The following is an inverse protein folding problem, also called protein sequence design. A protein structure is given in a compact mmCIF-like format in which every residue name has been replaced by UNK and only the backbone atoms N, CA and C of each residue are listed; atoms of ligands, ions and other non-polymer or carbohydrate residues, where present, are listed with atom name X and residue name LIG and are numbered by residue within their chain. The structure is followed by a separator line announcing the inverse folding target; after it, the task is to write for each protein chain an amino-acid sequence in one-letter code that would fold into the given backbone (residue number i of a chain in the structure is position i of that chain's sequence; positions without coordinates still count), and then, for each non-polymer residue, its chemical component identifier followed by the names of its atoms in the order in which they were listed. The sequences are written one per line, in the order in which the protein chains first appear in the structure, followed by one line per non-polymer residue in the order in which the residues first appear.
data_IF_464140640431
#
_entry.id   IF_464140640431
#
_cell.length_a   1.000
_cell.length_b   1.000
_cell.length_c   1.000
_cell.angle_alpha   90.00
_cell.angle_beta   90.00
_cell.angle_gamma   90.00
#
_symmetry.space_group_name_H-M   'P 1'
#
loop_
_entity.id
_entity.type
_entity.pdbx_description
1 polymer ?
#
# COMPACT_ATOMS: atom_id res chain seq x y z
N UNK A 1 -1.43 -31.50 -12.71
CA UNK A 1 -1.38 -31.49 -11.43
C UNK A 1 -0.29 -30.74 -10.65
N UNK A 2 -0.36 -29.91 -9.59
CA UNK A 2 0.51 -29.13 -8.88
C UNK A 2 1.88 -29.92 -8.85
N UNK A 3 2.55 -28.53 -9.04
CA UNK A 3 4.47 -28.94 -9.49
C UNK A 3 4.94 -27.54 -8.40
N UNK A 4 5.76 -27.92 -7.37
CA UNK A 4 6.44 -27.08 -6.73
C UNK A 4 7.63 -26.35 -7.02
N UNK A 5 8.12 -26.39 -8.39
CA UNK A 5 8.85 -25.93 -8.91
C UNK A 5 8.05 -24.31 -10.02
N UNK A 6 6.99 -24.57 -10.15
CA UNK A 6 5.91 -23.40 -10.74
C UNK A 6 6.39 -22.66 -11.80
N UNK A 7 6.73 -24.05 -12.79
CA UNK A 7 7.26 -23.65 -14.07
C UNK A 7 6.57 -22.63 -15.18
N UNK A 8 5.32 -22.76 -14.82
CA UNK A 8 4.68 -21.11 -15.17
C UNK A 8 4.36 -20.13 -14.43
N UNK A 9 4.96 -19.92 -13.61
CA UNK A 9 5.16 -18.69 -12.59
C UNK A 9 6.19 -18.86 -11.86
N UNK A 10 7.70 -18.96 -12.26
CA UNK A 10 8.84 -19.37 -11.84
C UNK A 10 8.88 -18.39 -10.60
N UNK A 11 8.16 -17.17 -10.48
CA UNK A 11 8.28 -16.41 -8.93
C UNK A 11 6.90 -15.80 -8.90
N UNK A 12 6.15 -17.37 -7.78
CA UNK A 12 4.67 -17.25 -8.05
C UNK A 12 4.18 -16.23 -6.99
N UNK A 13 4.27 -15.05 -6.87
CA UNK A 13 3.72 -13.75 -6.07
C UNK A 13 2.94 -12.75 -7.08
N UNK A 14 2.04 -12.54 -6.70
CA UNK A 14 1.14 -11.55 -7.98
C UNK A 14 1.35 -10.20 -7.47
N UNK A 15 2.70 -9.92 -7.07
CA UNK A 15 2.84 -8.11 -6.86
C UNK A 15 3.55 -8.30 -8.30
N UNK A 16 4.31 -9.62 -9.04
CA UNK A 16 4.99 -9.74 -10.72
C UNK A 16 3.85 -9.62 -11.38
N UNK A 17 3.28 -8.94 -12.33
CA UNK A 17 2.58 -9.09 -13.96
C UNK A 17 2.84 -10.02 -14.60
N UNK A 18 4.02 -10.94 -14.43
CA UNK A 18 4.74 -11.41 -15.52
C UNK A 18 3.53 -13.07 -15.11
N UNK A 19 3.37 -12.98 -13.50
CA UNK A 19 2.28 -14.15 -12.96
C UNK A 19 1.16 -14.38 -14.09
N UNK A 20 0.62 -13.47 -14.53
CA UNK A 20 -0.61 -13.23 -14.90
C UNK A 20 -0.70 -13.58 -16.61
N UNK A 21 0.56 -13.88 -17.29
CA UNK A 21 0.90 -14.33 -19.13
C UNK A 21 0.15 -14.93 -19.41
N UNK A 22 -0.20 -16.07 -18.37
CA UNK A 22 -1.20 -17.37 -19.25
C UNK A 22 -2.63 -16.89 -18.89
N UNK A 23 -2.92 -16.47 -18.02
CA UNK A 23 -4.25 -16.25 -17.30
C UNK A 23 -4.28 -14.95 -18.77
N UNK A 24 -3.68 -13.92 -19.22
CA UNK A 24 -3.87 -12.88 -20.15
C UNK A 24 -4.13 -13.46 -21.45
N UNK A 25 -3.31 -14.38 -21.51
CA UNK A 25 -3.25 -15.04 -23.15
C UNK A 25 -4.69 -15.94 -23.03
N UNK A 26 -5.46 -16.50 -22.00
CA UNK A 26 -6.46 -17.48 -22.07
C UNK A 26 -7.66 -16.18 -22.11
N UNK A 27 -7.48 -14.94 -21.58
CA UNK A 27 -8.29 -13.98 -21.57
C UNK A 27 -8.72 -13.01 -22.83
N UNK A 28 -7.99 -13.42 -24.10
CA UNK A 28 -8.08 -12.87 -25.32
C UNK A 28 -9.72 -13.67 -25.98
N UNK A 29 -9.51 -15.15 -25.08
CA UNK A 29 -10.83 -15.82 -26.07
C UNK A 29 -11.88 -15.80 -25.31
N UNK A 30 -11.29 -15.96 -23.83
CA UNK A 30 -12.53 -16.07 -22.74
C UNK A 30 -13.64 -15.04 -22.53
N UNK A 31 -13.23 -13.89 -22.53
CA UNK A 31 -12.82 -12.07 -22.44
C UNK A 31 -13.95 -11.92 -20.61
N UNK A 32 -12.80 -12.39 -19.60
CA UNK A 32 -13.96 -12.31 -18.17
C UNK A 32 -13.44 -10.68 -18.33
N UNK A 33 -14.39 -10.52 -16.85
CA UNK A 33 -14.73 -9.35 -16.30
C UNK A 33 -13.79 -9.00 -15.18
N UNK A 34 -13.03 -10.17 -14.83
CA UNK A 34 -12.02 -9.73 -13.59
C UNK A 34 -11.25 -11.68 -13.42
N UNK A 35 -10.11 -11.53 -13.69
CA UNK A 35 -8.93 -12.82 -13.10
C UNK A 35 -8.10 -12.75 -11.73
N UNK A 36 -8.12 -13.46 -10.81
CA UNK A 36 -7.65 -13.20 -10.14
C UNK A 36 -6.19 -14.17 -10.08
N UNK A 37 -5.15 -14.30 -9.36
CA UNK A 37 -4.32 -14.55 -8.88
C UNK A 37 -3.33 -14.47 -7.57
N UNK A 38 -3.71 -15.64 -6.66
CA UNK A 38 -2.97 -15.76 -5.32
C UNK A 38 -1.37 -16.14 -5.34
N UNK A 39 -0.77 -16.03 -4.37
CA UNK A 39 0.24 -16.91 -4.33
C UNK A 39 0.08 -18.23 -3.40
N UNK A 40 1.24 -19.08 -3.41
CA UNK A 40 1.02 -20.49 -2.74
C UNK A 40 0.22 -20.96 -1.65
N UNK A 41 0.59 -19.80 -0.47
CA UNK A 41 0.05 -20.01 0.43
C UNK A 41 -1.17 -19.44 1.24
N UNK A 42 -1.42 -18.39 -0.16
CA UNK A 42 -3.29 -17.97 -0.29
C UNK A 42 -3.67 -16.80 0.15
N UNK A 43 -2.55 -16.47 0.60
CA UNK A 43 -2.57 -15.19 2.03
C UNK A 43 -2.84 -13.33 1.01
N UNK A 44 -2.24 -13.50 -0.64
CA UNK A 44 -1.99 -12.01 -0.94
C UNK A 44 -2.97 -12.58 -2.25
N UNK A 45 -3.54 -11.78 -2.94
CA UNK A 45 -4.54 -11.64 -4.18
C UNK A 45 -4.28 -10.65 -5.57
N UNK A 46 -3.62 -10.96 -6.18
CA UNK A 46 -3.43 -9.88 -7.13
C UNK A 46 -4.91 -10.23 -8.48
N UNK A 47 -4.98 -8.65 -8.84
CA UNK A 47 -6.36 -8.62 -9.55
C UNK A 47 -6.25 -7.81 -10.53
N UNK A 48 -6.56 -8.89 -11.96
CA UNK A 48 -6.87 -7.66 -13.08
C UNK A 48 -7.97 -7.65 -13.59
N UNK A 49 -8.53 -5.94 -14.35
CA UNK A 49 -9.70 -5.78 -14.89
C UNK A 49 -9.38 -5.29 -16.17
N UNK A 50 -10.63 -4.95 -16.77
CA UNK A 50 -10.30 -4.34 -18.21
C UNK A 50 -10.23 -2.47 -17.79
N UNK A 51 -9.62 -1.93 -18.46
CA UNK A 51 -10.28 -0.55 -18.71
C UNK A 51 -10.63 0.07 -19.68
N UNK A 52 -10.70 1.14 -19.85
CA UNK A 52 -11.73 2.05 -20.65
C UNK A 52 -11.42 1.33 -22.24
N UNK A 53 -10.28 1.09 -22.55
CA UNK A 53 -10.26 0.68 -24.02
C UNK A 53 -10.20 -0.51 -24.40
N UNK A 54 -10.82 -1.33 -23.12
CA UNK A 54 -10.47 -2.97 -23.50
C UNK A 54 -9.19 -3.54 -23.40
N UNK A 55 -8.90 -2.99 -22.22
CA UNK A 55 -7.33 -3.60 -22.55
C UNK A 55 -7.09 -3.72 -20.97
N UNK A 56 -6.69 -5.69 -20.68
CA UNK A 56 -6.09 -5.94 -18.91
C UNK A 56 -5.02 -5.11 -18.31
N UNK A 57 -5.60 -4.36 -17.49
CA UNK A 57 -4.69 -3.86 -16.47
C UNK A 57 -4.42 -4.47 -15.12
N UNK A 58 -3.25 -4.93 -14.48
CA UNK A 58 -3.12 -5.69 -13.01
C UNK A 58 -3.23 -4.10 -12.06
N UNK A 59 -4.30 -4.98 -11.28
CA UNK A 59 -4.30 -3.43 -10.23
C UNK A 59 -3.02 -3.68 -8.70
N UNK A 60 -2.55 -2.01 -8.84
CA UNK A 60 -1.66 -2.81 -6.98
C UNK A 60 -2.41 -2.87 -6.11
N UNK A 61 -2.10 -3.48 -5.14
CA UNK A 61 -1.85 -3.79 -3.83
C UNK A 61 -2.58 -2.37 -3.13
N UNK A 62 -2.35 -1.53 -3.74
CA UNK A 62 -2.55 -0.08 -2.98
C UNK A 62 -4.17 0.19 -3.91
N UNK A 63 -5.08 0.24 -5.32
CA UNK A 63 -5.57 0.17 -5.95
C UNK A 63 -6.84 -0.84 -5.56
N UNK A 64 -6.73 -1.83 -5.00
CA UNK A 64 -7.11 -2.93 -4.93
C UNK A 64 -7.60 -2.70 -3.70
N UNK A 65 -6.97 -2.24 -2.70
CA UNK A 65 -7.16 -1.98 -1.05
C UNK A 65 -8.15 -0.10 -0.82
N UNK A 66 -7.71 0.62 -1.95
CA UNK A 66 -9.37 1.57 -2.06
C UNK A 66 -9.84 1.09 -2.67
N UNK A 67 -10.03 0.51 -3.82
CA UNK A 67 -11.44 -0.25 -3.96
C UNK A 67 -12.14 -0.67 -3.13
N UNK A 68 -11.47 -1.86 -2.22
CA UNK A 68 -12.26 -2.60 -1.06
C UNK A 68 -12.71 -1.97 0.11
N UNK A 69 -11.68 -1.04 0.40
CA UNK A 69 -12.40 -0.09 1.66
C UNK A 69 -13.58 0.63 1.13
N UNK A 70 -13.38 1.63 -0.14
CA UNK A 70 -15.04 2.56 -0.50
C UNK A 70 -15.85 1.01 -0.48
N UNK A 71 -15.96 0.41 -1.02
CA UNK A 71 -17.12 -0.70 -1.36
C UNK A 71 -17.69 -1.71 0.52
N UNK A 72 -16.30 -1.75 1.03
CA UNK A 72 -16.89 -2.43 2.17
C UNK A 72 -17.66 -1.09 3.49
N UNK A 73 -17.24 0.29 3.14
CA UNK A 73 -17.34 1.43 4.17
C UNK A 73 -19.06 1.89 3.08
N UNK A 74 -18.86 1.81 1.96
CA UNK A 74 -20.31 2.40 1.28
C UNK A 74 -21.36 1.41 1.47
N UNK A 75 -21.09 0.00 1.21
CA UNK A 75 -22.29 -1.08 1.53
C UNK A 75 -22.83 -0.79 3.06
N UNK A 76 -21.58 -1.28 3.73
CA UNK A 76 -22.00 -1.10 5.03
C UNK A 76 -22.89 0.29 5.49
N UNK A 77 -22.99 1.97 5.22
CA UNK A 77 -23.37 2.86 5.54
C UNK A 77 -24.90 2.27 4.54
N UNK A 78 -25.06 1.84 3.13
CA UNK A 78 -26.21 1.42 2.62
C UNK A 78 -26.89 1.01 3.64
N UNK A 79 -26.69 -0.19 4.04
CA UNK A 79 -27.71 -1.03 4.92
C UNK A 79 -27.84 -0.50 6.61
N UNK A 80 -27.11 0.49 6.19
CA UNK A 80 -27.55 1.17 7.90
C UNK A 80 -26.35 0.29 9.23
N UNK A 81 -25.47 0.05 9.39
CA UNK A 81 -24.84 -1.26 9.63
C UNK A 81 -23.18 -0.98 9.94
N UNK A 82 -22.86 0.60 9.22
CA UNK A 82 -21.76 1.03 9.50
C UNK A 82 -21.66 1.57 10.65
N UNK A 83 -20.81 1.18 11.71
CA UNK A 83 -20.64 1.20 13.06
C UNK A 83 -19.99 2.59 13.29
N UNK A 84 -20.63 3.03 14.68
CA UNK A 84 -19.76 4.40 14.67
C UNK A 84 -18.51 4.66 15.51
N UNK A 85 -18.09 3.57 15.97
CA UNK A 85 -16.55 3.37 16.36
C UNK A 85 -15.79 2.31 15.34
N UNK A 86 -15.96 2.26 13.76
CA UNK A 86 -15.68 1.97 12.71
C UNK A 86 -14.02 2.12 13.02
N UNK A 87 -13.38 1.20 12.54
CA UNK A 87 -12.23 1.33 12.20
C UNK A 87 -11.40 0.57 10.84
N UNK A 88 -10.36 1.22 9.76
CA UNK A 88 -9.89 0.80 9.04
C UNK A 88 -8.15 0.44 9.04
N UNK A 89 -7.55 -0.40 9.20
CA UNK A 89 -6.25 -0.43 9.38
C UNK A 89 -5.11 -0.59 8.06
N UNK A 90 -4.35 0.22 7.91
CA UNK A 90 -2.97 -0.04 7.23
C UNK A 90 -2.09 -0.11 7.59
N UNK A 91 -0.83 -0.05 6.85
CA UNK A 91 0.66 0.23 7.01
C UNK A 91 1.10 1.77 6.44
N UNK A 92 2.55 2.23 7.09
CA UNK A 92 2.71 3.25 7.25
C UNK A 92 3.13 3.91 5.60
N UNK A 93 3.29 2.43 4.94
CA UNK A 93 3.77 2.77 3.39
C UNK A 93 2.71 2.36 2.54
N UNK A 94 1.46 2.02 3.13
CA UNK A 94 0.56 1.86 2.77
C UNK A 94 -0.36 3.36 1.65
N UNK A 95 -1.09 3.47 0.90
CA UNK A 95 -1.45 4.90 -0.06
C UNK A 95 -2.21 5.21 1.33
N UNK A 96 -2.04 6.45 1.25
CA UNK A 96 -3.59 7.79 1.40
C UNK A 96 -3.94 8.30 1.18
N UNK A 97 -4.21 7.89 -0.31
CA UNK A 97 -6.00 7.65 -0.84
C UNK A 97 -6.98 7.35 -0.04
N UNK A 98 -6.42 6.29 1.19
CA UNK A 98 -8.05 5.99 1.98
C UNK A 98 -8.37 7.14 3.33
N UNK A 99 -7.28 8.28 3.27
CA UNK A 99 -7.37 9.01 4.94
C UNK A 99 -8.81 9.82 4.56
N UNK A 100 -8.73 10.70 3.63
CA UNK A 100 -10.03 11.09 3.21
C UNK A 100 -11.36 10.07 3.31
N UNK A 101 -11.23 9.51 2.35
CA UNK A 101 -12.27 8.08 1.98
C UNK A 101 -12.89 7.67 3.80
N UNK A 102 -11.81 7.44 4.49
CA UNK A 102 -12.23 6.89 6.10
C UNK A 102 -12.51 8.35 6.85
N UNK A 103 -12.28 9.25 6.67
CA UNK A 103 -12.91 11.07 7.18
C UNK A 103 -14.55 10.73 6.82
N UNK A 104 -14.83 10.85 5.15
CA UNK A 104 -15.79 10.98 5.30
C UNK A 104 -17.15 10.11 5.57
N UNK A 105 -16.43 8.68 5.95
CA UNK A 105 -17.58 7.65 6.25
C UNK A 105 -17.30 7.92 7.68
N UNK A 106 -16.57 8.92 8.48
CA UNK A 106 -16.90 8.73 9.82
C UNK A 106 -15.90 7.83 10.50
N UNK A 107 -14.94 6.69 9.85
CA UNK A 107 -14.55 5.69 10.14
C UNK A 107 -12.85 6.24 10.71
N UNK A 108 -12.62 5.85 12.03
CA UNK A 108 -11.38 5.84 12.20
C UNK A 108 -10.42 5.07 11.36
N UNK A 109 -9.24 5.79 10.38
CA UNK A 109 -7.99 5.35 9.90
C UNK A 109 -6.49 4.81 11.04
N UNK A 110 -6.38 3.91 11.16
CA UNK A 110 -5.11 3.64 11.90
C UNK A 110 -3.87 3.32 10.86
N UNK A 111 -2.62 3.88 11.42
CA UNK A 111 -1.79 3.12 10.37
C UNK A 111 -0.98 2.38 11.74
N UNK A 112 -0.38 1.15 11.29
CA UNK A 112 0.92 0.24 12.01
C UNK A 112 2.09 -0.08 11.20
N UNK A 113 3.09 -0.08 11.99
CA UNK A 113 4.03 -0.71 10.81
C UNK A 113 3.43 -1.42 9.72
N UNK A 114 4.75 -2.66 9.15
CA UNK A 114 4.53 -3.33 7.86
C UNK A 114 5.01 -4.48 8.40
N UNK A 115 4.15 -5.37 7.92
CA UNK A 115 3.46 -6.55 8.73
C UNK A 115 2.03 -6.57 9.09
N UNK A 116 1.39 -7.57 8.70
CA UNK A 116 -0.08 -8.02 8.69
C UNK A 116 0.13 -8.25 10.31
N UNK A 117 1.07 -9.18 10.81
CA UNK A 117 0.87 -8.61 12.66
C UNK A 117 0.08 -7.96 13.40
N UNK A 118 0.82 -6.66 12.98
CA UNK A 118 0.49 -5.58 13.39
C UNK A 118 -1.07 -5.06 13.53
N UNK A 119 -1.56 -5.52 12.04
CA UNK A 119 -3.15 -5.67 11.60
C UNK A 119 -3.94 -6.57 13.05
N UNK A 120 -3.35 -7.95 12.76
CA UNK A 120 -3.83 -8.68 13.79
C UNK A 120 -3.62 -8.04 15.21
N UNK A 121 -2.29 -7.91 15.82
CA UNK A 121 -2.63 -7.27 16.83
C UNK A 121 -3.11 -6.57 17.09
N UNK A 122 -4.17 -5.13 16.57
CA UNK A 122 -4.42 -4.11 16.56
C UNK A 122 -6.50 -4.87 16.56
N UNK A 123 -6.51 -5.96 16.14
CA UNK A 123 -7.95 -6.29 16.19
C UNK A 123 -8.08 -7.26 17.22
N UNK A 124 -7.28 -7.68 17.66
CA UNK A 124 -6.75 -8.09 19.23
C UNK A 124 -7.42 -7.33 20.50
N UNK A 125 -6.52 -5.97 19.92
CA UNK A 125 -6.52 -4.88 20.98
C UNK A 125 -8.03 -4.74 20.86
N UNK A 126 -9.06 -4.40 19.94
CA UNK A 126 -10.17 -3.61 19.84
C UNK A 126 -11.38 -5.15 20.82
N UNK A 127 -10.88 -6.33 20.54
CA UNK A 127 -11.92 -7.05 20.82
C UNK A 127 -12.22 -6.85 22.49
N UNK A 128 -10.76 -7.00 22.90
CA UNK A 128 -10.07 -6.68 24.33
C UNK A 128 -10.98 -5.36 24.70
N UNK A 129 -10.46 -4.82 24.62
CA UNK A 129 -11.11 -3.19 24.58
C UNK A 129 -12.45 -2.54 24.60
N UNK A 130 -13.06 -3.44 23.32
CA UNK A 130 -13.75 -2.71 22.79
C UNK A 130 -14.56 -1.35 22.44
N UNK A 131 -12.75 -0.75 22.29
CA UNK A 131 -12.60 1.07 21.38
C UNK A 131 -12.89 0.79 20.05
N UNK A 132 -12.84 0.22 19.30
CA UNK A 132 -13.14 -0.23 17.95
C UNK A 132 -13.50 -1.37 17.56
N UNK A 133 -14.68 -0.80 16.40
CA UNK A 133 -15.13 -1.89 15.50
C UNK A 133 -14.01 -2.63 14.22
N UNK A 134 -13.24 -3.13 13.86
CA UNK A 134 -12.06 -3.77 13.16
C UNK A 134 -13.18 -3.96 11.59
N UNK A 135 -13.30 -3.29 10.49
CA UNK A 135 -14.25 -3.24 9.21
C UNK A 135 -12.83 -3.70 8.06
N UNK A 136 -11.61 -3.32 8.33
CA UNK A 136 -11.31 -4.01 6.94
C UNK A 136 -9.72 -3.49 7.34
N UNK A 137 -8.51 -4.22 6.91
CA UNK A 137 -7.01 -4.01 6.89
C UNK A 137 -6.26 -4.25 5.69
N UNK A 138 -5.60 -4.02 5.66
CA UNK A 138 -4.72 -4.16 4.04
C UNK A 138 -2.97 -3.70 4.37
N UNK A 139 -2.96 -4.00 3.38
CA UNK A 139 -1.36 -3.62 2.63
C UNK A 139 -0.96 -3.58 1.20
N UNK A 140 0.41 -2.61 1.30
CA UNK A 140 0.61 -2.48 -0.35
C UNK A 140 1.05 -3.82 -0.91
N UNK A 141 1.09 -4.67 -0.26
CA UNK A 141 2.02 -5.68 -0.88
C UNK A 141 0.67 -6.78 -1.19
N UNK A 142 -0.80 -6.54 -1.36
CA UNK A 142 -1.64 -7.52 -1.98
C UNK A 142 -1.96 -7.92 -1.04
N UNK A 143 -2.16 -7.62 0.30
CA UNK A 143 -2.71 -8.27 1.35
C UNK A 143 -4.16 -7.93 2.14
N UNK A 144 -5.11 -8.34 1.81
CA UNK A 144 -6.49 -7.96 3.05
C UNK A 144 -6.64 -8.94 3.42
N UNK A 145 -7.49 -8.27 4.37
CA UNK A 145 -8.40 -8.99 5.93
C UNK A 145 -9.90 -8.38 6.02
N UNK A 146 -10.49 -8.87 5.92
CA UNK A 146 -12.30 -8.15 6.33
C UNK A 146 -12.81 -9.03 7.63
N UNK A 147 -13.35 -8.78 8.34
CA UNK A 147 -13.59 -9.98 9.40
C UNK A 147 -12.39 -10.00 10.59
N UNK A 148 -13.14 -11.22 11.58
CA UNK A 148 -11.80 -11.01 12.76
C UNK A 148 -11.91 -12.52 12.77
N UNK A 149 -12.29 -13.41 12.05
CA UNK A 149 -12.14 -14.98 11.88
C UNK A 149 -10.91 -15.54 11.68
N UNK A 150 -10.08 -14.14 11.35
CA UNK A 150 -8.60 -14.70 10.60
C UNK A 150 -7.62 -13.22 11.24
N UNK A 151 -6.33 -13.73 11.80
CA UNK A 151 -5.36 -12.46 12.50
C UNK A 151 -4.12 -12.24 11.18
N UNK A 152 -4.73 -12.73 9.97
CA UNK A 152 -3.66 -12.28 8.97
C UNK A 152 -4.31 -12.43 7.77
N UNK A 153 -3.58 -12.02 6.53
CA UNK A 153 -4.11 -11.58 5.24
C UNK A 153 -4.88 -13.09 5.08
N UNK A 154 -5.75 -12.53 4.13
CA UNK A 154 -6.30 -14.12 3.57
C UNK A 154 -7.07 -13.59 1.97
N UNK A 155 -6.65 -13.98 1.24
CA UNK A 155 -6.79 -13.78 -0.07
C UNK A 155 -8.52 -14.33 -1.00
N UNK A 156 -8.72 -15.71 0.20
CA UNK A 156 -10.00 -16.61 -0.21
C UNK A 156 -11.25 -15.58 0.06
N UNK A 157 -10.79 -14.75 1.02
CA UNK A 157 -12.12 -13.52 1.47
C UNK A 157 -12.33 -12.61 0.69
N UNK A 158 -10.83 -12.02 0.37
CA UNK A 158 -10.55 -11.23 -0.41
C UNK A 158 -11.21 -11.83 -1.69
N UNK A 159 -10.81 -12.47 -2.63
CA UNK A 159 -11.54 -13.13 -3.64
C UNK A 159 -12.46 -12.89 -3.91
N UNK A 160 -13.49 -13.52 -2.52
CA UNK A 160 -15.30 -13.60 -2.66
C UNK A 160 -15.67 -11.81 -2.71
N UNK A 161 -14.72 -10.94 -1.60
CA UNK A 161 -15.45 -9.60 -1.94
C UNK A 161 -15.22 -8.92 -3.25
N UNK A 162 -13.80 -9.05 -3.34
CA UNK A 162 -13.70 -8.36 -5.36
C UNK A 162 -14.72 -8.86 -5.90
N UNK A 163 -14.56 -10.20 -5.73
CA UNK A 163 -16.01 -10.54 -7.01
C UNK A 163 -17.50 -10.58 -6.70
N UNK A 164 -18.02 -10.10 -5.36
CA UNK A 164 -19.10 -9.48 -5.07
C UNK A 164 -18.76 -7.73 -5.21
N UNK A 165 -17.82 -7.01 -5.56
CA UNK A 165 -17.49 -5.72 -5.53
C UNK A 165 -17.63 -5.73 -7.13
N UNK A 166 -16.93 -6.38 -7.87
CA UNK A 166 -17.19 -6.66 -9.20
C UNK A 166 -18.74 -6.53 -9.79
N UNK A 167 -19.50 -7.17 -9.54
CA UNK A 167 -20.54 -7.40 -9.56
C UNK A 167 -21.62 -6.65 -9.42
N UNK A 168 -21.63 -5.80 -8.74
CA UNK A 168 -21.85 -4.67 -7.31
C UNK A 168 -21.49 -2.85 -8.79
N UNK A 169 -20.46 -2.99 -9.18
CA UNK A 169 -20.26 -2.35 -10.28
C UNK A 169 -20.76 -2.58 -11.51
N UNK A 170 -20.22 -3.92 -12.27
CA UNK A 170 -21.27 -4.35 -13.15
C UNK A 170 -22.76 -4.16 -13.23
N UNK A 171 -23.68 -4.43 -12.16
CA UNK A 171 -24.77 -3.90 -12.06
C UNK A 171 -25.16 -2.44 -12.23
N UNK A 172 -24.06 -1.70 -12.10
CA UNK A 172 -24.30 -0.23 -12.53
C UNK A 172 -23.78 -0.22 -14.14
N UNK A 173 -23.73 -1.20 -14.70
CA UNK A 173 -22.83 -0.68 -16.18
C UNK A 173 -21.04 -0.53 -16.11
N UNK A 174 -20.60 -0.63 -15.20
CA UNK A 174 -19.13 -0.19 -15.17
C UNK A 174 -18.51 -1.41 -14.82
N UNK A 175 -17.64 -1.27 -14.90
CA UNK A 175 -15.60 -2.13 -14.65
C UNK A 175 -15.46 -1.65 -13.69
N UNK A 176 -14.43 -2.77 -12.73
CA UNK A 176 -13.72 -1.84 -11.81
C UNK A 176 -12.89 -0.67 -11.70
N UNK A 177 -12.50 -1.00 -13.07
CA UNK A 177 -11.69 0.33 -13.78
C UNK A 177 -12.66 1.48 -13.48
N UNK A 178 -13.73 1.40 -14.09
CA UNK A 178 -14.59 3.02 -13.57
C UNK A 178 -14.62 3.13 -12.22
N UNK A 179 -14.25 2.27 -11.59
CA UNK A 179 -14.45 2.42 -9.83
C UNK A 179 -13.77 2.99 -9.54
N UNK A 180 -12.25 2.39 -9.93
CA UNK A 180 -10.66 3.44 -9.59
C UNK A 180 -11.19 4.83 -10.16
N UNK A 181 -11.17 4.62 -11.31
CA UNK A 181 -11.09 6.33 -11.75
C UNK A 181 -12.33 7.21 -11.06
N UNK A 182 -13.74 7.36 -10.43
CA UNK A 182 -14.25 7.60 -9.54
C UNK A 182 -13.46 7.89 -8.29
N UNK A 183 -12.96 7.08 -7.97
CA UNK A 183 -12.50 7.42 -6.83
C UNK A 183 -11.08 8.29 -6.90
N UNK A 184 -10.05 8.38 -8.17
CA UNK A 184 -9.37 9.38 -8.32
C UNK A 184 -9.61 10.32 -8.49
N UNK A 185 -10.54 10.65 -9.15
CA UNK A 185 -11.51 11.81 -9.09
C UNK A 185 -12.02 12.47 -8.14
N UNK A 186 -12.07 11.85 -6.83
CA UNK A 186 -12.83 12.27 -5.40
C UNK A 186 -11.77 12.21 -4.58
N UNK A 187 -10.80 11.78 -4.75
CA UNK A 187 -9.98 11.60 -3.62
C UNK A 187 -8.18 12.39 -4.38
N UNK A 188 -8.01 12.01 -5.43
CA UNK A 188 -6.75 12.44 -5.94
C UNK A 188 -6.50 11.11 -6.48
N UNK A 189 -5.04 11.57 -7.34
CA UNK A 189 -4.53 10.41 -8.36
C UNK A 189 -3.14 10.22 -7.74
N UNK A 190 -3.29 9.14 -6.54
CA UNK A 190 -2.39 8.64 -6.24
C UNK A 190 -1.53 7.79 -7.09
N UNK A 191 0.04 8.16 -7.09
CA UNK A 191 0.74 6.97 -7.73
C UNK A 191 1.35 6.39 -6.45
N UNK A 192 1.79 4.99 -6.01
CA UNK A 192 2.82 4.73 -5.51
C UNK A 192 3.74 3.43 -5.93
N UNK A 193 4.99 3.76 -5.79
CA UNK A 193 6.32 3.04 -6.26
C UNK A 193 7.22 2.05 -5.56
N UNK A 194 8.21 1.49 -5.51
CA UNK A 194 8.87 0.58 -4.30
C UNK A 194 10.48 0.44 -4.99
N UNK A 195 11.12 0.80 -4.58
CA UNK A 195 12.34 0.73 -4.96
C UNK A 195 13.17 -0.82 -4.49
N UNK A 196 13.63 -1.69 -4.55
CA UNK A 196 14.37 -2.22 -3.82
C UNK A 196 16.02 -2.71 -4.04
N UNK A 197 17.07 -1.76 -3.28
CA UNK A 197 18.22 -1.81 -3.21
C UNK A 197 18.86 -2.81 -2.64
N UNK A 198 19.52 -3.67 -3.20
CA UNK A 198 20.07 -5.14 -2.53
C UNK A 198 22.04 -4.64 -2.98
N UNK A 199 22.95 -4.69 -1.99
CA UNK A 199 24.11 -4.73 -1.83
C UNK A 199 24.68 -6.20 -1.26
N UNK A 200 25.99 -6.77 -2.12
CA UNK A 200 26.86 -7.92 -1.51
C UNK A 200 27.39 -7.64 -0.56
N UNK A 201 26.94 -8.91 0.20
CA UNK A 201 27.73 -9.38 1.60
C UNK A 201 27.50 -7.76 2.71
N UNK A 202 29.06 -8.24 3.61
CA UNK A 202 29.13 -7.47 5.23
C UNK A 202 29.56 -6.05 4.61
N UNK A 203 29.77 -5.66 3.61
CA UNK A 203 29.72 -4.22 3.31
C UNK A 203 28.92 -3.68 2.88
N UNK A 204 28.04 -4.60 1.87
CA UNK A 204 26.77 -3.90 1.65
C UNK A 204 26.01 -3.48 2.51
N UNK A 205 25.71 -4.79 3.70
CA UNK A 205 25.05 -3.99 4.98
C UNK A 205 25.38 -3.23 6.15
N UNK A 206 27.00 -3.20 5.93
CA UNK A 206 27.40 -1.51 6.48
C UNK A 206 27.18 0.05 5.83
N UNK A 207 27.43 -0.73 4.17
CA UNK A 207 27.11 1.21 3.40
C UNK A 207 25.03 1.23 3.71
N UNK A 208 24.91 0.52 4.08
CA UNK A 208 23.34 0.33 4.27
C UNK A 208 22.86 1.29 5.45
N UNK A 209 23.47 0.48 6.78
CA UNK A 209 23.85 1.05 7.66
C UNK A 209 24.12 2.62 7.87
N UNK A 210 24.64 2.74 7.56
CA UNK A 210 25.61 4.25 7.30
C UNK A 210 24.86 5.28 6.43
N UNK A 211 23.92 4.72 5.36
CA UNK A 211 22.87 5.42 4.35
C UNK A 211 21.73 5.89 5.71
N UNK A 212 21.26 4.66 6.57
CA UNK A 212 19.91 5.41 6.94
C UNK A 212 20.25 6.25 8.35
N UNK A 213 21.62 5.94 9.04
CA UNK A 213 21.87 6.78 9.97
C UNK A 213 22.41 8.37 9.51
N UNK A 214 23.07 7.99 8.40
CA UNK A 214 23.22 9.47 7.61
C UNK A 214 22.03 10.41 7.39
N UNK A 215 20.97 9.80 7.01
CA UNK A 215 19.63 10.07 6.52
C UNK A 215 18.89 10.77 8.09
N UNK A 216 18.75 9.74 8.74
CA UNK A 216 18.80 10.16 10.30
C UNK A 216 19.40 11.77 10.49
N UNK A 217 20.47 11.65 10.83
CA UNK A 217 20.76 13.20 11.32
C UNK A 217 21.08 14.30 10.62
N UNK A 218 21.29 14.44 9.01
CA UNK A 218 21.26 14.89 7.86
C UNK A 218 19.78 15.44 7.92
N UNK A 219 19.20 16.32 8.65
CA UNK A 219 17.69 17.26 8.10
C UNK A 219 17.41 17.40 7.06
N UNK A 220 16.74 16.52 6.33
CA UNK A 220 15.84 16.55 4.92
C UNK A 220 15.10 17.63 4.90
N UNK A 221 15.15 19.13 4.60
CA UNK A 221 14.55 19.92 4.76
C UNK A 221 13.49 20.29 3.41
N UNK A 222 13.79 19.64 2.06
CA UNK A 222 13.31 19.61 1.19
C UNK A 222 13.70 18.51 -0.06
N UNK A 223 12.86 18.15 -0.95
CA UNK A 223 13.25 17.12 -2.12
C UNK A 223 12.85 18.35 -3.45
N UNK A 224 14.29 18.37 -4.57
CA UNK A 224 13.49 18.96 -5.50
C UNK A 224 12.36 20.10 -5.95
N UNK A 225 12.82 20.73 -4.61
CA UNK A 225 12.41 22.64 -4.39
C UNK A 225 10.74 22.18 -2.95
N UNK A 226 10.79 21.34 -3.33
CA UNK A 226 9.19 20.42 -2.91
C UNK A 226 9.43 20.44 -0.76
N UNK A 227 9.33 21.02 -0.07
CA UNK A 227 9.39 21.12 1.13
C UNK A 227 9.16 20.00 1.75
N UNK A 228 10.00 19.83 2.90
CA UNK A 228 9.74 18.02 3.78
C UNK A 228 8.85 18.94 5.16
N UNK A 229 7.65 18.47 5.10
CA UNK A 229 6.71 19.13 6.05
C UNK A 229 6.78 18.59 7.48
N UNK A 230 6.85 16.86 7.49
CA UNK A 230 7.25 16.04 8.65
C UNK A 230 7.97 14.93 8.31
N UNK A 231 8.67 15.02 9.34
CA UNK A 231 9.67 13.23 9.26
C UNK A 231 9.40 12.60 10.76
N UNK A 232 9.49 11.24 10.42
CA UNK A 232 9.17 10.39 11.37
C UNK A 232 10.65 9.82 11.49
N UNK A 233 10.63 9.71 12.66
CA UNK A 233 12.01 8.17 13.01
C UNK A 233 11.32 7.36 13.89
N UNK A 234 10.53 6.40 13.26
CA UNK A 234 10.52 5.16 14.42
C UNK A 234 11.64 4.51 15.04
N UNK A 235 12.69 4.84 14.40
CA UNK A 235 13.68 4.00 15.54
C UNK A 235 13.92 5.08 17.05
N UNK A 236 13.41 6.31 16.95
CA UNK A 236 13.37 7.19 18.18
C UNK A 236 12.16 7.56 18.63
N UNK A 237 10.90 7.06 18.15
CA UNK A 237 9.51 6.96 18.25
C UNK A 237 9.21 8.78 18.37
N UNK A 238 10.21 9.11 17.40
CA UNK A 238 9.90 10.91 16.77
C UNK A 238 9.02 11.54 15.88
N UNK A 239 8.06 12.09 16.09
CA UNK A 239 8.03 12.70 14.46
C UNK A 239 8.06 13.95 14.84
N UNK A 240 8.66 15.01 14.07
CA UNK A 240 8.77 16.05 13.77
C UNK A 240 8.06 17.28 12.60
N UNK A 241 7.57 18.35 12.98
CA UNK A 241 6.99 18.88 11.86
C UNK A 241 7.98 19.83 11.54
N UNK A 242 8.95 19.82 10.61
CA UNK A 242 9.80 20.52 10.02
C UNK A 242 9.23 21.90 9.34
N UNK A 243 8.30 22.34 9.64
CA UNK A 243 8.16 23.78 9.38
C UNK A 243 8.10 24.61 11.31
N UNK A 244 7.96 23.92 12.22
CA UNK A 244 7.84 24.75 13.38
C UNK A 244 8.59 24.42 14.21
N UNK A 245 9.58 22.86 13.97
CA UNK A 245 10.34 22.09 14.86
C UNK A 245 9.18 21.63 16.21
N UNK A 246 8.18 21.45 15.67
CA UNK A 246 7.59 20.68 17.27
C UNK A 246 7.62 19.08 17.04
N UNK A 247 7.73 18.95 18.27
CA UNK A 247 8.19 17.18 18.21
C UNK A 247 7.50 16.67 19.13
N UNK A 248 6.97 15.37 18.42
CA UNK A 248 5.62 14.76 19.01
C UNK A 248 6.29 12.79 19.21
N UNK A 249 5.73 12.39 20.21
CA UNK A 249 6.31 10.78 20.29
C UNK A 249 4.76 9.77 19.28
N UNK A 250 5.70 9.02 18.56
CA UNK A 250 5.29 8.36 17.73
C UNK A 250 4.82 7.19 18.63
N UNK A 251 3.73 6.39 18.95
CA UNK A 251 3.20 5.27 19.19
C UNK A 251 2.90 3.98 18.60
N UNK A 252 4.16 3.76 17.82
CA UNK A 252 4.26 2.55 17.59
C UNK A 252 5.11 1.94 17.81
N UNK A 253 5.37 0.80 17.79
CA UNK A 253 6.17 0.19 18.01
C UNK A 253 8.03 0.38 17.46
N UNK A 254 9.57 0.31 18.03
CA UNK A 254 9.93 0.69 17.46
C UNK A 254 10.94 -0.14 16.39
N UNK A 255 10.92 0.84 15.21
CA UNK A 255 11.29 0.07 14.28
C UNK A 255 12.59 0.78 13.23
N UNK A 256 13.69 0.21 12.63
CA UNK A 256 14.70 1.23 11.81
C UNK A 256 14.06 1.72 10.64
N UNK A 257 13.02 2.78 10.47
CA UNK A 257 12.37 3.42 9.50
C UNK A 257 12.33 4.46 9.43
N UNK A 258 12.56 5.47 8.26
CA UNK A 258 11.91 7.01 8.37
C UNK A 258 11.36 7.11 7.42
N UNK A 259 10.41 8.06 7.37
CA UNK A 259 9.15 8.67 6.84
C UNK A 259 9.57 10.31 6.61
N UNK A 260 8.84 10.50 5.44
CA UNK A 260 9.65 11.88 5.19
C UNK A 260 8.01 12.40 4.16
N UNK A 261 7.31 13.44 4.64
CA UNK A 261 6.28 14.14 3.99
C UNK A 261 6.42 15.32 3.81
N UNK A 262 5.78 15.36 2.08
CA UNK A 262 6.11 16.92 1.55
C UNK A 262 5.01 17.77 1.44
N UNK A 263 4.88 18.96 1.41
CA UNK A 263 3.96 19.93 1.31
C UNK A 263 2.70 19.38 0.32
N UNK A 264 3.18 18.76 -0.63
CA UNK A 264 2.03 18.53 -1.87
C UNK A 264 1.73 16.71 -1.77
N UNK A 265 2.05 16.68 -0.47
CA UNK A 265 0.99 14.92 0.33
C UNK A 265 1.62 14.01 -0.48
N UNK A 266 3.30 14.32 -1.06
CA UNK A 266 4.31 13.14 -1.66
C UNK A 266 4.87 12.79 -0.06
N UNK A 267 4.90 11.88 -0.22
CA UNK A 267 6.14 10.93 0.98
C UNK A 267 6.88 9.81 0.23
N UNK A 268 7.88 9.81 0.96
CA UNK A 268 8.68 8.30 0.56
C UNK A 268 9.15 7.54 2.05
N UNK A 269 9.38 6.36 2.11
CA UNK A 269 9.90 5.60 3.48
C UNK A 269 11.05 4.82 3.68
N UNK A 270 12.19 4.97 4.06
CA UNK A 270 13.61 4.28 3.87
C UNK A 270 13.43 2.79 4.49
N UNK A 271 13.36 1.63 4.44
CA UNK A 271 13.33 0.78 5.32
C UNK A 271 14.66 -0.25 5.09
N UNK A 272 15.43 -0.07 5.45
CA UNK A 272 16.31 -1.53 5.53
C UNK A 272 15.95 -2.78 6.42
N UNK A 273 16.16 -3.84 5.52
CA UNK A 273 16.19 -5.16 5.90
C UNK A 273 17.05 -5.48 7.25
N UNK A 274 16.19 -6.03 8.17
CA UNK A 274 17.34 -6.48 9.58
C UNK A 274 17.58 -7.67 9.30
N UNK A 275 17.58 -8.75 8.22
CA UNK A 275 18.47 -10.02 8.32
C UNK A 275 19.17 -9.94 7.21
N UNK A 276 18.92 -9.37 5.87
CA UNK A 276 20.01 -9.19 4.56
C UNK A 276 20.63 -7.68 4.21
N UNK A 277 21.10 -7.81 3.08
CA UNK A 277 22.13 -6.34 2.95
C UNK A 277 21.26 -5.48 1.78
N UNK A 278 19.39 -5.76 1.88
CA UNK A 278 19.04 -4.87 1.31
C UNK A 278 18.03 -3.84 1.94
N UNK A 279 17.76 -2.50 1.19
CA UNK A 279 16.70 -1.57 1.72
C UNK A 279 15.45 -1.49 0.68
N UNK A 280 14.50 -0.85 1.21
CA UNK A 280 13.34 -0.85 0.59
C UNK A 280 12.85 0.71 0.79
N UNK A 281 12.54 1.04 -0.36
CA UNK A 281 12.12 2.52 -0.01
C UNK A 281 10.81 2.57 -1.01
N UNK A 282 9.84 3.02 -0.40
CA UNK A 282 8.36 3.39 -0.46
C UNK A 282 8.05 4.76 -0.77
N UNK A 283 7.72 5.11 -1.77
CA UNK A 283 7.09 6.24 -2.09
C UNK A 283 5.42 6.37 -2.83
N UNK A 284 4.94 7.88 -2.45
CA UNK A 284 3.57 7.99 -3.07
C UNK A 284 3.82 9.58 -3.81
N UNK A 285 3.19 9.36 -4.75
CA UNK A 285 2.95 11.06 -5.23
C UNK A 285 1.67 11.28 -5.12
N UNK A 286 1.01 12.69 -5.55
CA UNK A 286 -0.34 13.07 -6.09
C UNK A 286 -0.40 13.76 -7.16
N UNK A 287 -1.18 13.41 -8.55
CA UNK A 287 -0.94 13.85 -9.43
C UNK A 287 -2.65 14.58 -9.55
N UNK A 288 -3.06 15.50 -10.86
CA UNK A 288 -3.70 16.09 -11.12
C UNK A 288 -4.49 15.42 -12.29
N UNK A 289 -3.67 13.74 -12.47
CA UNK A 289 -4.55 13.04 -13.59
C UNK A 289 -3.43 11.52 -13.25
N UNK A 290 -3.83 10.75 -14.41
CA UNK A 290 -3.01 9.56 -13.84
C UNK A 290 -1.84 9.78 -14.75
N UNK A 291 -1.66 10.19 -15.69
CA UNK A 291 -0.30 11.01 -16.54
C UNK A 291 0.69 11.60 -15.61
N UNK A 292 0.03 12.71 -15.18
CA UNK A 292 0.83 13.85 -14.15
C UNK A 292 1.20 12.69 -12.76
N UNK A 293 0.61 11.84 -12.37
CA UNK A 293 1.24 11.10 -11.24
C UNK A 293 2.33 10.05 -11.85
N UNK A 294 2.29 9.31 -12.63
CA UNK A 294 2.66 8.84 -13.90
C UNK A 294 4.46 9.73 -13.54
N UNK A 295 4.24 10.91 -14.32
CA UNK A 295 5.81 11.56 -13.95
C UNK A 295 6.05 12.33 -13.03
N UNK A 296 5.28 12.61 -12.23
CA UNK A 296 5.59 12.81 -10.86
C UNK A 296 6.60 12.03 -10.30
N UNK A 297 5.85 10.54 -10.23
CA UNK A 297 6.34 9.18 -9.77
C UNK A 297 7.98 9.23 -9.94
N UNK A 298 7.97 9.68 -11.41
CA UNK A 298 9.00 8.86 -11.72
C UNK A 298 10.29 10.07 -11.76
N UNK A 299 9.62 11.06 -11.52
CA UNK A 299 10.90 12.42 -10.94
C UNK A 299 11.17 12.10 -9.59
N UNK A 300 10.19 11.55 -8.72
CA UNK A 300 10.30 12.19 -7.19
C UNK A 300 11.25 10.47 -7.34
N UNK A 301 11.44 9.68 -7.55
CA UNK A 301 12.22 8.47 -7.23
C UNK A 301 13.33 8.25 -7.78
N UNK A 302 13.22 9.56 -9.56
CA UNK A 302 14.99 9.31 -9.32
C UNK A 302 15.36 10.35 -8.24
N UNK A 303 14.71 11.85 -7.98
CA UNK A 303 15.01 12.23 -7.06
C UNK A 303 15.36 11.73 -5.48
N UNK A 304 14.97 11.16 -5.39
CA UNK A 304 15.13 9.74 -4.14
C UNK A 304 16.22 8.87 -4.19
N UNK A 305 16.89 8.29 -5.49
CA UNK A 305 17.64 7.75 -5.73
C UNK A 305 19.28 8.65 -6.29
N UNK A 306 18.82 9.66 -6.03
CA UNK A 306 20.24 10.60 -6.07
C UNK A 306 20.63 10.67 -4.88
N UNK A 307 19.26 10.64 -3.93
CA UNK A 307 19.95 11.36 -1.96
C UNK A 307 20.53 9.80 -1.84
N UNK A 308 20.22 8.82 -1.97
CA UNK A 308 20.03 7.39 -1.55
C UNK A 308 21.79 7.15 -1.80
N UNK A 309 21.47 7.46 -3.14
CA UNK A 309 23.33 7.10 -4.04
C UNK A 309 24.05 7.63 -3.14
N UNK A 310 24.02 9.19 -3.12
CA UNK A 310 24.87 10.13 -2.44
C UNK A 310 25.26 9.58 -0.99
N UNK A 311 24.54 8.94 0.14
CA UNK A 311 24.86 8.75 1.17
C UNK A 311 25.02 7.29 1.39
N UNK A 312 25.20 6.41 0.37
CA UNK A 312 25.50 4.89 0.04
C UNK A 312 27.01 4.47 -0.53
N UNK A 313 27.63 5.97 -1.00
CA UNK A 313 29.17 6.42 -0.93
C UNK A 313 29.71 6.48 0.18
#
# INVERSE_FOLDING_TARGET
MPDGNFPTAPYPNPEDPKVFKLALDMAKEIQPDIIFGTDPDCDRIGVVVKDNNGEYQVLSGNQTGMLLTNYILSSLKEMNKLPKNGAVIKTIVTTESVRKMTEEYGVTLIDTLTGFKYIGEKIREFEESGSNEYLFGFEESYGYLAGTFARDKDAVVASMLIAEMTLYYKEQGKTLYDGLIELYNKYGYFKESLVSIELAGKEGQEQIAKCIDGLRNDALKEMKGVKVVTSFDYKLSKEVNNLTGEEKEVKLPKSNVLKYVLEDDSWFVVRPSGTEPKMKIYLSVKGSSLEDSKEKSENFKNAIMELINAKLK
#
